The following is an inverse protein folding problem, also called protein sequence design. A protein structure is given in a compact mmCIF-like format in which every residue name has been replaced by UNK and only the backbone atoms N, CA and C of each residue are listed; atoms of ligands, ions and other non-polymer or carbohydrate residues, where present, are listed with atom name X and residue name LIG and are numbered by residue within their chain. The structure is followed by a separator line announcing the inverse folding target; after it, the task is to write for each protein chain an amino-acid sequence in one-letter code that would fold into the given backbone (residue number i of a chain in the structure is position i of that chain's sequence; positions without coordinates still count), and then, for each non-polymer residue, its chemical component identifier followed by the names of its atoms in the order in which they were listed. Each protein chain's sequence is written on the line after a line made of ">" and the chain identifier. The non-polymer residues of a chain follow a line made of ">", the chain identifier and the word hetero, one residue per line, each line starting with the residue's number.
data_IF_106754138234
#
_entry.id   IF_106754138234
#
_cell.length_a   1.000
_cell.length_b   1.000
_cell.length_c   1.000
_cell.angle_alpha   90.00
_cell.angle_beta   90.00
_cell.angle_gamma   90.00
#
_symmetry.space_group_name_H-M   'P 1'
#
loop_
_entity.id
_entity.type
_entity.pdbx_description
1 polymer ?
#
# COMPACT_ATOMS: atom_id res chain seq x y z
N UNK A 1 -5.93 -18.82 -20.19
CA UNK A 1 -5.31 -17.44 -19.35
C UNK A 1 -5.81 -16.62 -20.66
N UNK A 2 -6.64 -15.41 -19.53
CA UNK A 2 -6.56 -14.23 -20.50
C UNK A 2 -5.74 -13.48 -19.56
N UNK A 3 -4.91 -12.99 -20.09
CA UNK A 3 -3.40 -11.82 -18.99
C UNK A 3 -4.36 -10.72 -18.70
N UNK A 4 -5.50 -10.80 -17.26
CA UNK A 4 -5.56 -9.88 -16.67
C UNK A 4 -5.01 -8.74 -15.97
N UNK A 5 -3.57 -8.65 -15.90
CA UNK A 5 -3.05 -8.45 -14.86
C UNK A 5 -2.05 -6.65 -15.47
N UNK A 6 -2.98 -6.01 -16.46
CA UNK A 6 -2.71 -4.79 -17.03
C UNK A 6 -3.10 -3.38 -17.24
N UNK A 7 -4.54 -3.66 -16.41
CA UNK A 7 -5.47 -3.01 -16.57
C UNK A 7 -6.18 -1.73 -15.40
N UNK A 8 -5.49 -1.53 -14.69
CA UNK A 8 -5.91 -0.59 -13.06
C UNK A 8 -5.27 0.61 -13.25
N UNK A 9 -4.34 1.51 -13.52
CA UNK A 9 -4.11 2.75 -13.37
C UNK A 9 -4.08 3.28 -14.47
N UNK A 10 -4.08 2.74 -15.47
CA UNK A 10 -3.86 4.04 -17.18
C UNK A 10 -5.55 3.98 -17.40
N UNK A 11 -6.81 3.30 -17.15
CA UNK A 11 -7.78 3.36 -17.43
C UNK A 11 -8.68 4.15 -16.13
N UNK A 12 -8.08 3.84 -14.49
CA UNK A 12 -8.71 5.11 -13.71
C UNK A 12 -8.09 6.63 -13.64
N UNK A 13 -7.16 6.97 -14.35
CA UNK A 13 -6.66 8.17 -14.80
C UNK A 13 -7.10 8.81 -15.49
N UNK A 14 -7.58 8.13 -16.89
CA UNK A 14 -8.41 8.83 -17.47
C UNK A 14 -9.16 9.49 -17.96
N UNK A 15 -10.49 9.27 -16.62
CA UNK A 15 -11.60 9.35 -16.47
C UNK A 15 -12.13 9.98 -14.81
N UNK A 16 -11.70 11.42 -14.76
CA UNK A 16 -12.12 12.38 -13.47
C UNK A 16 -13.93 12.80 -14.21
N UNK A 17 -14.44 12.06 -14.68
CA UNK A 17 -15.90 11.86 -14.79
C UNK A 17 -15.84 10.95 -14.44
N UNK A 18 -17.11 10.04 -13.46
CA UNK A 18 -17.32 9.28 -13.17
C UNK A 18 -16.64 7.91 -12.06
N UNK A 19 -15.74 8.36 -11.67
CA UNK A 19 -14.73 7.78 -11.02
C UNK A 19 -15.66 6.57 -9.99
N UNK A 20 -16.57 7.14 -9.16
CA UNK A 20 -17.20 6.16 -8.75
C UNK A 20 -18.41 5.14 -9.75
N UNK A 21 -18.81 5.49 -10.83
CA UNK A 21 -19.22 4.57 -11.57
C UNK A 21 -18.23 3.55 -12.24
N UNK A 22 -17.05 3.86 -12.07
CA UNK A 22 -15.76 2.49 -12.65
C UNK A 22 -15.41 2.01 -11.45
N UNK A 23 -15.46 2.17 -10.39
CA UNK A 23 -15.28 1.75 -8.83
C UNK A 23 -16.56 0.66 -8.99
N UNK A 24 -17.80 0.98 -8.59
CA UNK A 24 -18.46 0.35 -8.96
C UNK A 24 -19.19 -0.53 -10.21
N UNK A 25 -18.67 -0.45 -11.12
CA UNK A 25 -18.20 -1.29 -12.65
C UNK A 25 -17.01 -2.43 -12.53
N UNK A 26 -15.56 -2.09 -11.71
CA UNK A 26 -15.27 -2.95 -11.53
C UNK A 26 -14.80 -4.12 -10.44
N UNK A 27 -16.12 -3.75 -9.61
CA UNK A 27 -16.24 -4.29 -8.35
C UNK A 27 -16.84 -5.12 -8.67
N UNK A 28 -18.22 -4.81 -9.24
CA UNK A 28 -19.10 -5.85 -9.83
C UNK A 28 -18.82 -7.24 -10.63
N UNK A 29 -17.70 -6.52 -11.80
CA UNK A 29 -17.37 -7.62 -12.21
C UNK A 29 -16.10 -8.72 -11.19
N UNK A 30 -15.48 -7.74 -10.23
CA UNK A 30 -14.71 -9.29 -9.58
C UNK A 30 -15.62 -9.42 -8.70
N UNK A 31 -16.73 -9.15 -8.09
CA UNK A 31 -18.35 -10.24 -7.35
C UNK A 31 -18.45 -11.22 -8.30
N UNK A 32 -18.56 -10.64 -9.74
CA UNK A 32 -19.54 -11.65 -10.62
C UNK A 32 -18.18 -12.55 -10.86
N UNK A 33 -17.47 -12.17 -11.53
CA UNK A 33 -16.30 -13.40 -11.46
C UNK A 33 -16.09 -14.50 -10.14
N UNK A 34 -16.40 -13.90 -9.02
CA UNK A 34 -15.97 -14.96 -7.56
C UNK A 34 -17.07 -15.77 -7.79
N UNK A 35 -18.40 -15.55 -8.23
CA UNK A 35 -19.78 -16.37 -7.56
C UNK A 35 -19.46 -16.74 -9.37
N UNK A 36 -19.31 -17.02 -10.73
CA UNK A 36 -19.29 -17.74 -11.58
C UNK A 36 -18.75 -19.43 -11.33
N UNK A 37 -17.23 -19.05 -10.78
CA UNK A 37 -16.06 -20.00 -10.20
C UNK A 37 -16.79 -20.15 -8.88
N UNK A 38 -17.61 -19.71 -8.03
CA UNK A 38 -17.90 -20.89 -6.65
C UNK A 38 -19.50 -21.65 -7.50
N UNK A 39 -20.21 -20.43 -8.08
CA UNK A 39 -21.08 -21.73 -8.44
C UNK A 39 -21.64 -22.70 -9.33
N UNK A 40 -20.37 -22.96 -10.57
CA UNK A 40 -19.87 -24.28 -10.74
C UNK A 40 -19.70 -25.16 -10.13
N UNK A 41 -19.11 -24.66 -9.07
CA UNK A 41 -18.16 -25.90 -7.62
C UNK A 41 -19.97 -25.63 -6.88
N UNK A 42 -21.05 -25.20 -7.23
CA UNK A 42 -22.26 -26.06 -5.96
C UNK A 42 -22.64 -27.18 -6.48
N UNK A 43 -23.18 -27.32 -7.85
CA UNK A 43 -23.22 -28.95 -8.35
C UNK A 43 -22.33 -29.89 -7.24
N UNK A 44 -21.23 -29.95 -7.78
CA UNK A 44 -20.04 -30.83 -7.50
C UNK A 44 -20.08 -30.87 -5.95
N UNK A 45 -20.33 -29.45 -5.19
CA UNK A 45 -20.59 -29.61 -3.96
C UNK A 45 -21.89 -30.63 -3.13
N UNK A 46 -22.69 -30.43 -3.56
CA UNK A 46 -23.96 -31.10 -3.57
C UNK A 46 -23.81 -32.80 -3.71
N UNK A 47 -22.89 -32.94 -4.82
CA UNK A 47 -21.85 -34.46 -4.47
C UNK A 47 -21.02 -34.60 -3.18
N UNK A 48 -20.37 -33.86 -2.38
CA UNK A 48 -19.49 -34.27 -1.41
C UNK A 48 -17.98 -33.99 -2.11
N UNK A 49 -18.25 -33.45 -3.87
CA UNK A 49 -16.98 -33.09 -3.79
C UNK A 49 -15.86 -31.51 -4.07
N UNK A 50 -15.81 -31.42 -2.29
CA UNK A 50 -15.13 -29.87 -2.44
C UNK A 50 -13.64 -29.93 -2.84
N UNK A 51 -13.33 -29.02 -3.68
CA UNK A 51 -11.97 -28.84 -4.24
C UNK A 51 -11.33 -27.56 -3.53
N UNK A 52 -11.40 -27.84 -2.24
CA UNK A 52 -10.55 -26.64 -1.23
C UNK A 52 -9.63 -25.90 -2.10
N UNK A 53 -8.91 -26.32 -2.46
CA UNK A 53 -7.81 -25.79 -3.13
C UNK A 53 -8.00 -24.69 -4.29
N UNK A 54 -8.97 -25.10 -5.38
CA UNK A 54 -9.65 -23.98 -6.09
C UNK A 54 -10.55 -22.93 -5.49
N UNK A 55 -11.43 -23.33 -4.41
CA UNK A 55 -12.13 -22.56 -4.06
C UNK A 55 -11.14 -21.35 -2.63
N UNK A 56 -9.84 -21.62 -2.56
CA UNK A 56 -9.46 -20.80 -1.61
C UNK A 56 -8.55 -20.27 -2.53
N UNK A 57 -7.94 -20.81 -4.09
CA UNK A 57 -7.33 -20.25 -5.16
C UNK A 57 -8.19 -18.83 -5.71
N UNK A 58 -9.23 -19.02 -5.81
CA UNK A 58 -10.69 -18.21 -6.28
C UNK A 58 -10.77 -16.80 -5.05
N UNK A 59 -10.50 -17.40 -3.78
CA UNK A 59 -11.00 -16.80 -2.73
C UNK A 59 -9.29 -15.45 -2.58
N UNK A 60 -8.45 -15.76 -2.67
CA UNK A 60 -7.05 -14.72 -2.82
C UNK A 60 -6.85 -14.07 -4.03
N UNK A 61 -7.70 -14.81 -5.09
CA UNK A 61 -7.66 -13.60 -6.06
C UNK A 61 -8.75 -12.89 -6.08
N UNK A 62 -9.98 -13.43 -5.77
CA UNK A 62 -10.54 -12.12 -5.22
C UNK A 62 -10.14 -10.85 -4.13
N UNK A 63 -9.63 -11.47 -3.40
CA UNK A 63 -9.68 -10.44 -2.28
C UNK A 63 -8.01 -9.79 -2.93
N UNK A 64 -7.38 -10.28 -3.20
CA UNK A 64 -6.08 -9.33 -3.95
C UNK A 64 -6.90 -8.72 -5.05
N UNK A 65 -7.45 -8.57 -6.02
CA UNK A 65 -8.11 -8.18 -6.81
C UNK A 65 -8.74 -6.93 -5.86
N UNK A 66 -9.37 -7.34 -5.20
CA UNK A 66 -10.28 -6.05 -4.60
C UNK A 66 -8.92 -5.09 -3.30
N UNK A 67 -8.73 -5.80 -2.84
CA UNK A 67 -7.45 -4.91 -2.13
C UNK A 67 -6.79 -3.80 -2.80
N UNK A 68 -6.32 -4.25 -4.11
CA UNK A 68 -6.11 -3.76 -5.08
C UNK A 68 -6.58 -2.47 -5.63
N UNK A 69 -8.19 -2.74 -5.91
CA UNK A 69 -8.98 -1.74 -5.89
C UNK A 69 -9.38 -0.72 -4.89
N UNK A 70 -9.73 -0.95 -3.91
CA UNK A 70 -9.82 -0.09 -2.53
C UNK A 70 -8.88 0.37 -2.41
N UNK A 71 -7.40 0.03 -2.24
CA UNK A 71 -6.21 0.98 -1.87
C UNK A 71 -6.39 1.98 -3.10
N UNK A 72 -6.19 1.96 -4.50
CA UNK A 72 -5.78 2.90 -5.19
C UNK A 72 -7.08 3.56 -5.26
N UNK A 73 -8.37 3.75 -4.94
CA UNK A 73 -9.15 4.15 -4.60
C UNK A 73 -9.46 5.18 -3.58
N UNK A 74 -8.39 4.78 -2.28
CA UNK A 74 -7.68 5.68 -1.23
C UNK A 74 -6.65 6.47 -1.70
N UNK A 75 -5.95 6.41 -2.41
CA UNK A 75 -4.53 7.06 -3.07
C UNK A 75 -5.07 7.62 -4.22
N UNK A 76 -6.53 7.38 -5.19
CA UNK A 76 -6.49 8.75 -5.76
C UNK A 76 -7.45 9.76 -5.21
N UNK A 77 -7.90 9.48 -4.32
CA UNK A 77 -8.68 10.77 -3.58
C UNK A 77 -7.45 11.60 -2.90
N UNK A 78 -6.38 10.71 -2.56
CA UNK A 78 -5.82 11.74 -1.72
C UNK A 78 -4.69 12.87 -2.98
N UNK A 79 -4.63 12.10 -4.03
CA UNK A 79 -3.95 12.88 -5.08
C UNK A 79 -5.04 13.73 -6.16
N UNK A 80 -6.56 13.34 -6.25
CA UNK A 80 -7.19 14.17 -6.96
C UNK A 80 -7.66 15.60 -5.82
N UNK A 81 -8.06 15.07 -5.03
CA UNK A 81 -9.12 16.33 -4.28
C UNK A 81 -8.35 17.29 -3.66
N UNK A 82 -8.35 18.47 -3.76
CA UNK A 82 -7.44 19.45 -3.58
C UNK A 82 -7.76 20.06 -2.25
N UNK A 83 -8.58 20.29 -1.83
CA UNK A 83 -8.77 20.55 -0.13
C UNK A 83 -8.33 19.52 1.03
N UNK A 84 -7.22 19.69 1.71
CA UNK A 84 -6.87 18.74 2.72
C UNK A 84 -7.81 18.48 3.67
N UNK A 85 -8.85 19.21 4.14
CA UNK A 85 -9.73 19.08 4.65
C UNK A 85 -10.45 17.93 4.32
N UNK A 86 -11.13 18.44 3.17
CA UNK A 86 -11.94 16.90 2.73
C UNK A 86 -11.33 15.44 2.36
N UNK A 87 -9.83 15.65 2.42
CA UNK A 87 -9.25 14.69 2.20
C UNK A 87 -9.27 13.99 3.96
N UNK A 88 -8.51 14.28 4.69
CA UNK A 88 -9.20 13.87 6.10
C UNK A 88 -10.40 13.56 6.54
N UNK A 89 -11.31 14.32 6.28
CA UNK A 89 -12.58 13.86 6.55
C UNK A 89 -12.92 12.44 5.85
N UNK A 90 -12.71 12.24 4.59
CA UNK A 90 -12.95 11.22 3.79
C UNK A 90 -12.37 10.11 4.51
N UNK A 91 -11.16 10.46 4.74
CA UNK A 91 -10.42 8.90 5.15
C UNK A 91 -10.69 8.90 6.61
N UNK A 92 -11.22 9.44 7.74
CA UNK A 92 -11.94 9.77 8.61
C UNK A 92 -13.29 8.63 8.60
N UNK A 93 -13.82 9.12 7.48
CA UNK A 93 -15.31 8.24 7.51
C UNK A 93 -14.85 6.94 6.91
N UNK A 94 -13.85 7.09 6.19
CA UNK A 94 -13.52 5.24 5.71
C UNK A 94 -12.86 4.47 7.07
N UNK A 95 -11.98 5.02 7.61
CA UNK A 95 -11.48 4.30 8.92
C UNK A 95 -12.37 3.84 9.92
N UNK A 96 -13.68 4.85 10.23
CA UNK A 96 -14.98 4.29 11.52
C UNK A 96 -15.07 3.56 10.56
N UNK A 97 -15.43 3.35 9.73
CA UNK A 97 -16.46 2.07 8.85
C UNK A 97 -15.74 0.81 8.34
N UNK A 98 -14.36 0.92 8.26
CA UNK A 98 -13.86 -0.25 8.23
C UNK A 98 -13.05 -0.93 9.62
N UNK A 99 -13.25 0.12 10.89
CA UNK A 99 -13.18 -0.13 11.76
C UNK A 99 -14.38 -0.69 12.48
N UNK A 100 -15.62 -0.21 12.12
CA UNK A 100 -16.97 -0.93 12.03
C UNK A 100 -17.59 -1.78 11.79
N UNK A 101 -17.16 -2.41 10.69
CA UNK A 101 -16.85 -3.67 9.76
C UNK A 101 -16.28 -4.76 10.18
N UNK A 102 -14.87 -4.53 10.41
CA UNK A 102 -14.48 -5.13 11.22
C UNK A 102 -14.98 -5.82 12.44
N UNK A 103 -15.37 -4.93 13.08
CA UNK A 103 -16.49 -6.12 14.43
C UNK A 103 -17.21 -6.41 14.11
N UNK A 104 -17.54 -5.67 12.94
CA UNK A 104 -19.12 -6.71 12.74
C UNK A 104 -18.76 -8.60 12.52
N UNK A 105 -17.72 -8.58 11.99
CA UNK A 105 -17.69 -9.62 11.51
C UNK A 105 -17.37 -10.98 12.64
N UNK A 106 -18.63 -11.16 13.01
CA UNK A 106 -19.20 -12.46 13.57
C UNK A 106 -18.93 -14.12 13.00
N UNK A 107 -17.99 -14.76 13.63
CA UNK A 107 -17.56 -16.20 12.95
C UNK A 107 -18.78 -16.48 13.20
N UNK A 108 -19.84 -17.02 12.43
CA UNK A 108 -20.65 -18.05 12.07
C UNK A 108 -19.94 -19.47 12.53
N UNK A 109 -20.59 -20.34 13.71
CA UNK A 109 -20.49 -21.90 14.20
C UNK A 109 -19.74 -22.43 13.27
N UNK A 110 -18.34 -22.71 13.49
CA UNK A 110 -17.32 -23.61 13.18
C UNK A 110 -17.38 -25.19 12.93
N UNK A 111 -17.75 -25.42 12.09
CA UNK A 111 -17.46 -27.13 11.75
C UNK A 111 -16.27 -27.52 11.93
N UNK A 112 -16.25 -28.55 12.83
CA UNK A 112 -14.35 -28.75 12.85
C UNK A 112 -14.23 -29.91 11.09
N UNK A 113 -13.19 -29.57 10.61
CA UNK A 113 -12.55 -29.94 9.82
C UNK A 113 -12.09 -31.16 10.04
N UNK A 114 -11.50 -31.84 9.06
CA UNK A 114 -10.39 -32.81 8.86
C UNK A 114 -9.00 -31.98 8.80
N UNK A 115 -8.08 -32.09 9.76
CA UNK A 115 -6.64 -31.64 9.81
C UNK A 115 -6.11 -31.67 8.56
N UNK A 116 -5.96 -32.66 7.77
CA UNK A 116 -5.42 -32.38 6.32
C UNK A 116 -5.90 -31.25 5.21
N UNK A 117 -6.91 -31.07 5.34
CA UNK A 117 -7.48 -29.77 4.73
C UNK A 117 -6.93 -29.08 5.17
N UNK A 118 -7.26 -28.73 6.60
CA UNK A 118 -6.73 -27.26 7.21
C UNK A 118 -5.60 -27.22 7.37
N UNK A 119 -4.33 -27.75 7.10
CA UNK A 119 -3.26 -27.91 6.65
C UNK A 119 -2.77 -27.29 5.08
N UNK A 120 -3.85 -27.74 4.51
CA UNK A 120 -3.38 -27.45 2.74
C UNK A 120 -4.06 -26.01 2.65
N UNK A 121 -4.46 -25.55 3.52
CA UNK A 121 -5.14 -24.42 3.22
C UNK A 121 -4.59 -23.56 3.79
N UNK A 122 -3.97 -23.68 4.68
CA UNK A 122 -2.79 -22.90 5.40
C UNK A 122 -1.57 -22.88 5.22
N UNK A 123 -1.54 -24.03 3.90
CA UNK A 123 -0.16 -23.74 3.37
C UNK A 123 0.09 -22.93 1.85
N UNK A 124 -1.56 -23.25 1.24
CA UNK A 124 -2.07 -22.40 0.23
C UNK A 124 -1.67 -20.77 0.83
N UNK A 125 -2.66 -20.46 2.08
CA UNK A 125 -2.54 -18.97 2.16
C UNK A 125 -1.17 -18.23 2.61
N UNK A 126 -0.56 -19.12 3.21
CA UNK A 126 0.80 -18.64 4.28
C UNK A 126 1.64 -17.24 3.60
N UNK A 127 1.52 -17.60 1.93
CA UNK A 127 2.67 -15.82 1.59
C UNK A 127 2.13 -14.87 1.80
N UNK A 128 -0.06 -15.10 1.43
CA UNK A 128 -0.54 -13.91 1.61
C UNK A 128 -0.99 -13.31 3.33
N UNK A 129 -0.43 -14.86 4.17
CA UNK A 129 -1.06 -13.74 5.69
C UNK A 129 0.33 -13.05 5.83
N UNK A 130 1.55 -13.75 5.54
CA UNK A 130 2.72 -13.39 5.65
C UNK A 130 2.97 -11.98 5.09
N UNK A 131 2.72 -11.88 3.68
CA UNK A 131 2.55 -10.14 3.01
C UNK A 131 2.08 -9.26 4.00
N UNK A 132 0.62 -10.10 4.38
CA UNK A 132 -0.33 -8.86 5.14
C UNK A 132 0.08 -8.63 6.42
N UNK A 133 0.40 -9.42 7.11
CA UNK A 133 1.16 -9.09 8.54
C UNK A 133 2.66 -8.17 7.72
N UNK A 134 3.58 -8.27 7.42
CA UNK A 134 4.67 -7.69 6.93
C UNK A 134 4.23 -5.89 6.24
N UNK A 135 3.01 -6.13 5.81
CA UNK A 135 2.50 -4.49 5.65
C UNK A 135 2.11 -3.88 7.02
N UNK A 136 1.29 -4.67 7.87
CA UNK A 136 0.82 -4.15 9.31
C UNK A 136 1.79 -3.83 9.80
N UNK A 137 2.65 -5.02 10.58
CA UNK A 137 4.07 -4.46 11.07
C UNK A 137 5.04 -3.11 10.35
N UNK A 138 5.47 -2.92 9.15
CA UNK A 138 5.78 -1.99 8.21
C UNK A 138 4.48 -0.51 8.56
N UNK A 139 3.90 -0.54 8.69
CA UNK A 139 3.04 0.29 8.80
C UNK A 139 2.55 1.05 10.45
N UNK A 140 2.72 -0.26 11.24
CA UNK A 140 2.71 0.48 12.50
C UNK A 140 4.37 1.37 13.06
N UNK A 141 4.99 0.84 12.36
CA UNK A 141 6.79 0.88 12.57
C UNK A 141 6.81 2.63 12.03
N UNK A 142 6.18 2.64 11.05
CA UNK A 142 6.40 3.90 9.99
C UNK A 142 5.81 4.95 11.07
N UNK A 143 4.71 4.66 11.56
CA UNK A 143 3.68 5.76 11.97
C UNK A 143 4.11 5.78 13.48
N UNK A 144 4.63 5.01 14.17
CA UNK A 144 5.26 5.21 15.31
C UNK A 144 6.04 6.13 15.41
N UNK A 145 7.54 6.17 14.05
CA UNK A 145 8.24 6.85 14.08
C UNK A 145 7.92 8.84 14.35
N UNK A 146 6.58 8.36 13.30
CA UNK A 146 6.33 10.11 12.82
C UNK A 146 5.33 10.29 14.15
N UNK A 147 5.28 9.93 15.80
CA UNK A 147 4.79 10.08 16.64
C UNK A 147 6.23 10.89 17.50
N UNK A 148 7.49 10.59 17.05
CA UNK A 148 8.60 10.93 17.68
C UNK A 148 8.66 12.60 17.71
N UNK A 149 8.98 13.40 18.62
CA UNK A 149 8.98 14.36 18.49
C UNK A 149 10.66 15.05 17.41
N UNK A 150 11.36 14.03 17.17
CA UNK A 150 12.61 14.13 16.65
C UNK A 150 12.19 14.11 14.72
N UNK A 151 11.08 13.47 14.68
CA UNK A 151 10.76 13.27 13.19
C UNK A 151 9.97 14.50 12.88
N UNK A 152 10.39 15.27 11.61
CA UNK A 152 9.87 16.75 11.20
C UNK A 152 9.04 16.36 10.45
N UNK A 153 7.26 16.52 10.65
CA UNK A 153 6.46 16.08 10.05
C UNK A 153 6.34 17.04 9.12
N UNK A 154 6.93 18.39 9.33
CA UNK A 154 6.48 19.56 8.32
C UNK A 154 7.72 19.97 7.00
N UNK A 155 7.44 20.49 5.98
CA UNK A 155 8.78 21.04 5.32
C UNK A 155 8.13 22.16 5.50
N UNK A 156 9.25 23.03 5.90
CA UNK A 156 9.54 24.80 5.40
C UNK A 156 9.42 24.66 4.18
N UNK A 157 8.51 25.91 3.89
CA UNK A 157 8.79 26.70 2.76
C UNK A 157 10.08 26.93 1.93
N UNK A 158 10.84 27.33 2.52
CA UNK A 158 12.32 27.21 2.04
C UNK A 158 12.98 26.51 1.62
N UNK A 159 12.58 25.17 2.16
CA UNK A 159 13.49 23.93 1.92
C UNK A 159 12.02 23.20 0.84
N UNK A 160 11.07 23.76 0.33
CA UNK A 160 10.29 22.68 -0.49
C UNK A 160 10.66 22.70 -1.79
N UNK A 161 10.48 21.28 -2.31
CA UNK A 161 11.30 20.74 -3.28
C UNK A 161 10.02 20.60 -4.66
N UNK A 162 8.42 21.28 -4.42
CA UNK A 162 7.78 20.94 -5.09
C UNK A 162 7.32 21.29 -6.80
N UNK A 163 7.40 20.79 -7.65
CA UNK A 163 8.38 21.06 -9.06
C UNK A 163 9.22 21.61 -9.77
N UNK A 164 10.08 21.50 -8.45
CA UNK A 164 11.89 21.79 -8.62
C UNK A 164 12.75 21.41 -9.39
N UNK A 165 13.56 21.22 -10.50
CA UNK A 165 14.59 20.30 -11.44
C UNK A 165 15.59 20.85 -10.87
N UNK A 166 16.57 20.16 -10.36
CA UNK A 166 18.02 19.89 -9.81
C UNK A 166 19.21 20.89 -10.82
N UNK A 167 18.83 20.80 -11.94
CA UNK A 167 19.26 21.79 -12.79
C UNK A 167 19.14 23.72 -12.72
N UNK A 168 17.89 23.62 -11.59
CA UNK A 168 17.16 25.43 -11.81
C UNK A 168 18.18 25.74 -10.25
N UNK A 169 18.76 24.51 -9.72
CA UNK A 169 19.30 25.05 -8.27
C UNK A 169 20.76 25.96 -8.45
N UNK A 170 20.71 27.06 -8.10
CA UNK A 170 22.21 27.85 -8.13
C UNK A 170 22.67 27.95 -7.33
N UNK A 171 24.08 26.66 -7.63
CA UNK A 171 24.74 26.42 -6.64
C UNK A 171 25.29 24.79 -5.44
N UNK A 172 25.80 24.67 -5.59
CA UNK A 172 26.11 23.58 -4.32
C UNK A 172 25.59 23.83 -2.77
N UNK A 173 25.82 25.14 -2.62
CA UNK A 173 25.47 25.52 -1.31
C UNK A 173 24.09 25.66 -1.34
N UNK A 174 23.36 25.92 -2.15
CA UNK A 174 22.00 26.12 -1.91
C UNK A 174 21.33 24.49 -1.93
N UNK A 175 21.54 23.84 -3.14
CA UNK A 175 21.16 22.79 -2.64
C UNK A 175 21.62 21.85 -1.37
N UNK A 176 22.61 22.18 -0.55
CA UNK A 176 22.57 21.26 0.32
C UNK A 176 21.65 21.82 1.50
N UNK A 177 21.74 23.25 1.45
CA UNK A 177 20.52 23.82 2.45
C UNK A 177 19.08 23.56 2.13
N UNK A 178 18.68 23.52 1.06
CA UNK A 178 17.72 22.42 1.00
C UNK A 178 17.65 20.74 1.13
N UNK A 179 18.10 20.07 0.81
CA UNK A 179 17.93 18.62 0.46
C UNK A 179 18.37 18.55 2.46
N UNK A 180 19.42 19.20 3.35
CA UNK A 180 19.74 19.41 4.37
C UNK A 180 18.48 19.90 5.28
N UNK A 181 17.96 20.81 5.02
CA UNK A 181 17.00 21.43 5.32
C UNK A 181 17.60 22.24 6.41
N UNK A 182 18.55 23.25 6.47
CA UNK A 182 19.44 23.98 6.87
C UNK A 182 20.44 23.21 8.31
N UNK A 183 20.10 22.12 8.01
CA UNK A 183 21.01 21.65 9.24
C UNK A 183 22.47 21.62 8.21
N UNK A 184 23.65 21.53 8.96
CA UNK A 184 24.99 21.33 8.97
C UNK A 184 25.59 20.13 8.53
N UNK A 185 26.41 19.70 7.64
CA UNK A 185 27.02 18.36 6.99
C UNK A 185 28.29 19.29 5.70
N UNK A 186 29.23 18.38 7.06
CA UNK A 186 30.66 18.56 5.30
C UNK A 186 30.29 18.15 4.46
N UNK A 187 30.64 19.23 3.47
CA UNK A 187 30.55 18.85 1.88
C UNK A 187 30.78 17.82 1.14
N UNK A 188 31.77 17.38 1.76
CA UNK A 188 32.39 16.18 1.39
C UNK A 188 31.81 15.02 1.65
N UNK A 189 31.30 14.93 2.50
CA UNK A 189 30.15 13.88 3.02
C UNK A 189 28.80 14.25 2.48
N UNK A 190 28.41 15.04 2.30
CA UNK A 190 27.21 15.51 1.55
C UNK A 190 27.37 15.17 -0.12
N UNK A 191 28.47 15.46 -0.51
CA UNK A 191 28.68 14.91 -2.62
C UNK A 191 28.56 13.80 -2.27
N UNK A 192 29.17 12.77 -1.37
CA UNK A 192 29.50 11.35 -1.44
C UNK A 192 28.26 10.86 -1.33
N UNK A 193 27.33 11.15 -0.01
CA UNK A 193 25.98 10.57 -0.06
C UNK A 193 25.08 11.46 -1.30
N UNK A 194 24.73 12.07 -1.46
CA UNK A 194 23.79 12.85 -2.53
C UNK A 194 24.08 12.32 -3.92
N UNK A 195 25.69 11.57 -4.54
CA UNK A 195 26.14 11.25 -5.67
C UNK A 195 25.20 9.85 -5.51
N UNK A 196 24.97 9.04 -4.53
CA UNK A 196 24.70 7.85 -4.24
C UNK A 196 23.00 7.82 -4.86
N UNK A 197 22.37 9.00 -4.54
CA UNK A 197 20.55 9.06 -4.28
C UNK A 197 20.55 9.12 -6.18
N UNK A 198 20.88 9.28 -6.92
CA UNK A 198 20.95 9.02 -8.43
C UNK A 198 20.98 7.16 -8.95
N UNK A 199 21.89 6.61 -8.42
CA UNK A 199 21.50 5.34 -8.47
C UNK A 199 20.64 4.50 -7.49
N UNK A 200 20.08 4.67 -6.47
CA UNK A 200 19.22 4.53 -5.70
C UNK A 200 17.73 4.66 -6.29
N UNK A 201 17.69 6.46 -6.66
CA UNK A 201 16.71 5.91 -7.73
C UNK A 201 16.31 5.20 -8.19
N UNK A 202 17.37 4.73 -9.50
CA UNK A 202 17.08 3.66 -10.39
C UNK A 202 17.14 2.47 -9.90
N UNK A 203 17.60 1.69 -8.89
CA UNK A 203 17.33 0.76 -8.31
C UNK A 203 16.00 0.58 -7.12
N UNK A 204 15.57 1.76 -7.03
CA UNK A 204 14.30 1.77 -6.21
C UNK A 204 12.85 1.72 -7.13
N UNK A 205 13.13 2.08 -8.31
CA UNK A 205 12.11 2.63 -9.33
C UNK A 205 12.30 0.64 -10.13
N UNK A 206 13.36 -0.10 -10.02
CA UNK A 206 13.50 -1.58 -10.66
C UNK A 206 13.08 -2.50 -9.55
N UNK A 207 13.35 -2.46 -8.38
CA UNK A 207 13.14 -3.25 -7.59
C UNK A 207 12.00 -3.21 -6.18
N UNK A 208 11.44 -1.72 -6.20
CA UNK A 208 10.45 -1.25 -5.34
C UNK A 208 9.04 -0.79 -5.99
N UNK A 209 9.02 -0.88 -7.57
CA UNK A 209 8.08 -0.26 -8.56
C UNK A 209 7.69 1.16 -8.45
N UNK A 210 8.68 1.98 -8.01
CA UNK A 210 8.57 3.70 -7.66
C UNK A 210 8.87 4.71 -8.88
N UNK A 211 8.20 5.23 -8.94
CA UNK A 211 8.77 6.06 -10.17
C UNK A 211 9.40 7.69 -10.01
N UNK A 212 10.43 7.26 -9.80
CA UNK A 212 11.22 8.08 -9.08
C UNK A 212 12.55 8.96 -10.47
N UNK A 213 12.71 9.88 -10.23
CA UNK A 213 13.70 11.10 -11.58
C UNK A 213 14.36 11.20 -10.84
N UNK A 214 16.12 11.45 -11.29
CA UNK A 214 16.89 11.56 -10.86
C UNK A 214 16.99 13.49 -11.02
N UNK A 215 16.22 13.67 -11.82
CA UNK A 215 16.24 15.33 -12.25
C UNK A 215 15.70 15.83 -11.49
N UNK A 216 14.46 15.30 -10.46
CA UNK A 216 13.42 15.71 -9.82
C UNK A 216 13.99 16.32 -8.18
N UNK A 217 14.04 17.19 -7.84
CA UNK A 217 14.62 17.66 -6.87
C UNK A 217 13.87 16.91 -5.75
N UNK A 218 12.57 17.18 -5.27
CA UNK A 218 12.03 16.44 -3.86
C UNK A 218 12.27 15.01 -4.63
N UNK A 219 12.23 14.03 -5.58
CA UNK A 219 12.73 12.91 -5.31
C UNK A 219 14.15 12.60 -4.71
N UNK A 220 15.21 13.10 -4.92
CA UNK A 220 16.35 13.54 -4.71
C UNK A 220 16.23 13.64 -3.15
N UNK A 221 15.67 14.97 -2.32
CA UNK A 221 15.64 15.25 -1.07
C UNK A 221 14.81 13.70 -0.26
N UNK A 222 13.85 13.23 -1.17
CA UNK A 222 13.23 12.15 -0.10
C UNK A 222 14.19 10.93 -0.06
N UNK A 223 14.67 10.83 -1.00
CA UNK A 223 15.88 9.39 -1.27
C UNK A 223 17.01 9.64 -0.15
N UNK A 224 17.60 10.94 -0.20
CA UNK A 224 18.77 11.43 0.78
C UNK A 224 17.84 11.24 2.12
N UNK A 225 16.23 11.24 2.67
CA UNK A 225 16.25 11.66 4.06
C UNK A 225 15.80 10.47 4.34
N UNK A 226 14.96 9.82 3.33
CA UNK A 226 14.15 8.41 3.69
C UNK A 226 15.39 7.23 4.00
N UNK A 227 16.48 7.19 2.98
CA UNK A 227 16.94 6.04 2.38
C UNK A 227 18.67 6.47 3.19
N UNK A 228 19.36 7.48 3.25
CA UNK A 228 20.60 7.50 3.61
C UNK A 228 20.87 8.28 5.25
N UNK A 229 19.69 9.43 5.55
CA UNK A 229 19.84 9.92 6.63
C UNK A 229 18.85 8.95 8.23
N UNK A 230 17.56 8.61 7.32
CA UNK A 230 16.71 8.11 8.52
C UNK A 230 17.63 6.71 9.07
N UNK A 231 17.67 6.76 9.86
CA UNK A 231 18.20 5.72 10.97
C UNK A 231 17.27 4.12 11.36
N UNK A 232 16.12 4.49 10.82
CA UNK A 232 14.98 3.64 11.41
C UNK A 232 15.38 2.43 10.80
N UNK A 233 15.71 0.98 11.67
CA UNK A 233 15.39 -0.14 11.36
C UNK A 233 14.18 -0.98 11.20
N UNK A 234 14.29 -2.04 10.26
CA UNK A 234 13.26 -2.80 10.33
C UNK A 234 14.02 -4.18 10.03
N UNK A 235 13.39 -5.42 11.20
CA UNK A 235 14.42 -6.62 10.94
C UNK A 235 15.86 -6.36 11.48
N UNK A 236 16.29 -5.36 12.39
CA UNK A 236 17.60 -4.90 12.59
C UNK A 236 18.35 -4.33 11.68
N UNK A 237 17.90 -4.00 10.09
CA UNK A 237 18.52 -3.40 9.46
C UNK A 237 18.25 -1.95 9.15
N UNK A 238 18.78 -0.86 8.62
CA UNK A 238 18.79 0.25 8.31
C UNK A 238 18.63 0.21 6.17
N UNK A 239 17.57 1.34 6.37
CA UNK A 239 17.25 1.10 5.08
C UNK A 239 18.86 1.26 3.74
N UNK A 240 19.26 2.26 4.10
CA UNK A 240 20.57 2.35 3.32
C UNK A 240 21.54 1.13 3.44
N UNK A 241 21.18 0.55 4.32
CA UNK A 241 22.22 -0.61 3.98
C UNK A 241 21.34 -2.10 3.55
N UNK A 242 20.14 -2.16 3.25
CA UNK A 242 19.47 -3.04 2.20
C UNK A 242 19.62 -2.52 0.70
N UNK A 243 19.99 -1.22 0.51
CA UNK A 243 19.45 -0.91 -0.71
C UNK A 243 21.17 -1.25 -1.01
N UNK A 244 22.22 -0.38 -0.43
CA UNK A 244 23.72 -0.57 -0.34
C UNK A 244 24.00 -2.28 -1.13
N UNK A 245 23.51 -3.03 -0.29
CA UNK A 245 23.80 -4.73 -0.94
C UNK A 245 23.15 -4.72 -2.22
N UNK A 246 21.81 -4.11 -2.42
CA UNK A 246 21.68 -4.21 -3.86
C UNK A 246 22.08 -3.95 -4.95
N UNK A 247 22.83 -2.68 -4.81
CA UNK A 247 23.88 -1.83 -5.58
C UNK A 247 24.73 -2.43 -5.68
N UNK A 248 25.40 -3.24 -4.98
CA UNK A 248 26.73 -3.69 -4.69
C UNK A 248 26.58 -5.15 -5.69
N UNK A 249 25.01 -5.61 -5.71
CA UNK A 249 25.40 -6.82 -6.55
C UNK A 249 25.33 -7.11 -7.67
N UNK A 250 26.45 -8.17 -8.38
CA UNK A 250 26.62 -8.49 -9.69
C UNK A 250 25.35 -8.68 -10.54
N UNK A 251 24.26 -7.80 -10.25
CA UNK A 251 23.26 -9.02 -11.36
C UNK A 251 22.13 -7.73 -11.42
N UNK A 252 20.53 -7.99 -11.41
CA UNK A 252 19.63 -7.54 -11.82
C UNK A 252 19.64 -7.24 -10.14
N UNK A 253 19.36 -5.75 -9.72
CA UNK A 253 18.92 -5.16 -8.40
C UNK A 253 17.70 -5.18 -7.89
N UNK A 254 17.38 -6.23 -7.41
CA UNK A 254 16.12 -7.06 -6.42
C UNK A 254 16.79 -6.76 -5.05
N UNK A 255 15.78 -6.60 -4.25
CA UNK A 255 15.72 -6.92 -3.07
C UNK A 255 15.87 -8.44 -2.57
N UNK A 256 16.74 -8.95 -1.53
CA UNK A 256 16.46 -10.51 -1.01
C UNK A 256 15.59 -11.09 -0.92
N UNK A 257 14.21 -9.77 -0.15
CA UNK A 257 12.63 -10.45 -0.02
C UNK A 257 12.23 -9.41 -0.17
N UNK A 258 11.05 -9.87 0.00
CA UNK A 258 9.54 -8.88 -0.40
C UNK A 258 9.53 -8.22 0.60
N UNK A 259 9.78 -7.79 2.25
CA UNK A 259 9.70 -7.59 3.36
C UNK A 259 10.58 -6.56 3.39
N UNK A 260 11.90 -5.97 2.64
CA UNK A 260 12.60 -5.31 2.57
C UNK A 260 12.25 -4.35 0.84
N UNK A 261 12.09 -4.98 0.10
CA UNK A 261 11.14 -4.13 -0.65
C UNK A 261 10.16 -3.22 -0.41
N UNK A 262 9.21 -4.11 0.63
CA UNK A 262 7.97 -2.84 1.07
C UNK A 262 8.39 -2.07 1.93
N UNK A 263 9.22 -2.45 3.01
CA UNK A 263 9.74 -1.08 3.85
C UNK A 263 10.65 -0.26 3.56
N UNK A 264 11.24 -0.33 1.76
CA UNK A 264 11.93 0.67 1.69
C UNK A 264 10.54 1.50 0.66
N UNK A 265 10.34 0.76 -0.09
CA UNK A 265 8.64 1.28 -0.61
C UNK A 265 7.52 2.26 -0.07
N UNK A 266 7.38 2.06 1.03
CA UNK A 266 6.72 2.55 2.12
C UNK A 266 7.45 3.72 2.98
N UNK A 267 9.09 3.59 3.08
CA UNK A 267 9.65 4.98 3.64
C UNK A 267 9.87 6.14 2.18
N UNK A 268 9.51 5.76 1.09
CA UNK A 268 9.72 6.46 0.08
C UNK A 268 8.46 6.90 0.08
N UNK A 269 7.26 6.19 0.15
CA UNK A 269 5.88 7.10 0.38
C UNK A 269 5.47 8.25 1.38
N UNK A 270 6.26 7.90 2.72
CA UNK A 270 6.01 8.37 3.53
C UNK A 270 6.55 9.81 3.21
N UNK A 271 8.07 9.92 3.07
CA UNK A 271 8.79 11.01 2.18
C UNK A 271 8.46 11.69 1.22
N UNK A 272 7.62 11.49 0.30
CA UNK A 272 6.64 12.00 -0.69
C UNK A 272 5.53 12.57 -0.13
N UNK A 273 4.84 11.77 1.05
CA UNK A 273 3.55 11.98 1.33
C UNK A 273 3.97 14.10 2.71
N UNK A 274 5.14 13.46 3.06
CA UNK A 274 5.49 14.94 3.80
C UNK A 274 6.01 15.56 2.77
N UNK A 275 7.05 15.86 1.57
CA UNK A 275 6.75 16.82 0.94
C UNK A 275 5.61 17.43 0.03
N UNK A 276 4.59 16.77 0.18
CA UNK A 276 3.43 17.22 -0.34
C UNK A 276 2.47 17.72 1.13
N UNK A 277 2.82 17.93 2.48
CA UNK A 277 2.33 18.14 3.16
C UNK A 277 0.95 17.27 3.61
N UNK A 278 1.13 15.78 3.55
CA UNK A 278 0.41 14.78 3.60
C UNK A 278 0.05 14.38 4.57
N UNK A 279 0.61 14.53 5.54
CA UNK A 279 1.53 13.23 7.04
C UNK A 279 0.16 12.86 7.40
N UNK A 280 -0.85 13.74 7.48
CA UNK A 280 -2.06 13.21 8.27
C UNK A 280 -2.79 12.35 7.61
N UNK A 281 -2.93 12.52 6.28
CA UNK A 281 -3.48 11.67 5.35
C UNK A 281 -2.71 10.51 5.25
N UNK A 282 -1.40 10.21 5.41
CA UNK A 282 -0.30 9.03 5.24
C UNK A 282 -0.67 8.20 6.11
N UNK A 283 -1.14 8.94 7.71
CA UNK A 283 -1.10 8.15 9.12
C UNK A 283 -2.48 7.76 8.96
N UNK A 284 -3.46 8.49 8.18
CA UNK A 284 -4.91 8.12 8.37
C UNK A 284 -5.25 6.52 7.14
N UNK A 285 -4.45 6.64 5.85
CA UNK A 285 -4.69 5.55 4.99
C UNK A 285 -3.54 4.74 5.57
N UNK A 286 -2.30 4.57 6.67
CA UNK A 286 -1.98 3.54 7.04
C UNK A 286 -2.44 2.46 8.14
N UNK A 287 -3.60 3.42 8.89
CA UNK A 287 -4.22 2.98 9.80
C UNK A 287 -5.58 2.31 9.19
N UNK A 288 -5.94 2.87 7.95
CA UNK A 288 -7.13 2.05 7.28
C UNK A 288 -6.68 0.71 7.10
N UNK A 289 -5.44 0.63 6.28
CA UNK A 289 -4.40 -0.27 5.43
C UNK A 289 -4.69 -0.96 6.66
N UNK A 290 -3.85 -1.33 7.96
CA UNK A 290 -3.61 -1.94 8.75
C UNK A 290 -4.58 -2.25 9.31
N UNK A 291 -5.65 -2.19 9.58
CA UNK A 291 -7.30 -2.85 10.25
C UNK A 291 -7.85 -3.93 9.08
N UNK A 292 -7.82 -2.98 7.97
CA UNK A 292 -8.26 -3.81 6.67
C UNK A 292 -7.14 -5.08 6.63
N UNK A 293 -5.86 -5.42 6.56
CA UNK A 293 -5.39 -6.05 6.46
C UNK A 293 -5.38 -6.92 7.94
N UNK A 294 -5.29 -6.63 8.70
CA UNK A 294 -5.63 -7.49 9.96
C UNK A 294 -7.33 -8.15 10.14
N UNK A 295 -8.04 -7.80 9.82
CA UNK A 295 -9.12 -8.06 9.30
C UNK A 295 -9.43 -9.17 8.30
N UNK A 296 -8.42 -9.75 7.22
CA UNK A 296 -8.09 -10.02 5.95
C UNK A 296 -7.35 -11.68 7.19
N UNK A 297 -6.67 -11.42 7.47
CA UNK A 297 -5.87 -12.19 8.58
C UNK A 297 -6.47 -13.17 9.37
N UNK A 298 -7.56 -11.97 10.56
CA UNK A 298 -8.75 -13.06 11.36
C UNK A 298 -9.09 -13.76 10.18
N UNK A 299 -9.87 -13.56 9.24
CA UNK A 299 -10.81 -14.02 8.10
C UNK A 299 -9.95 -15.15 7.51
N UNK A 300 -8.54 -15.40 7.32
CA UNK A 300 -7.52 -16.58 6.87
C UNK A 300 -7.32 -17.47 7.89
N UNK A 301 -7.64 -16.61 8.99
CA UNK A 301 -7.21 -17.67 10.01
C UNK A 301 -8.31 -18.47 10.79
N UNK A 302 -9.40 -18.27 10.08
CA UNK A 302 -11.07 -18.39 10.72
C UNK A 302 -11.34 -18.98 9.63
N UNK A 303 -10.95 -18.95 8.41
CA UNK A 303 -11.74 -19.64 7.36
C UNK A 303 -10.73 -21.00 6.53
N UNK A 304 -9.67 -21.32 7.44
CA UNK A 304 -9.49 -22.81 7.25
C UNK A 304 -10.04 -23.56 8.24
N UNK A 305 -11.31 -23.31 8.94
CA UNK A 305 -12.39 -23.91 9.38
C UNK A 305 -13.56 -23.69 8.79
N UNK A 306 -14.56 -24.52 7.65
CA UNK A 306 -15.03 -24.66 7.05
C UNK A 306 -16.65 -23.52 7.30
N UNK A 307 -17.29 -22.43 6.75
CA UNK A 307 -18.36 -21.82 6.83
C UNK A 307 -18.16 -20.43 6.45
N UNK A 308 -17.04 -19.49 6.23
CA UNK A 308 -17.01 -18.11 6.18
C UNK A 308 -16.98 -17.52 4.59
N UNK A 309 -17.07 -18.06 3.95
CA UNK A 309 -16.88 -17.38 2.57
C UNK A 309 -17.73 -15.99 2.54
N UNK A 310 -19.28 -16.53 2.80
CA UNK A 310 -20.30 -15.52 3.00
C UNK A 310 -20.02 -14.38 3.83
N UNK A 311 -18.83 -14.67 5.13
CA UNK A 311 -18.86 -13.35 5.64
C UNK A 311 -17.49 -12.68 5.15
N UNK A 312 -17.01 -12.92 4.42
CA UNK A 312 -15.69 -12.50 3.48
C UNK A 312 -16.74 -11.96 2.61
N UNK A 313 -17.10 -12.35 1.83
CA UNK A 313 -17.84 -11.50 0.48
C UNK A 313 -19.04 -10.45 1.35
N UNK A 314 -19.29 -10.71 2.67
CA UNK A 314 -20.61 -9.68 3.23
C UNK A 314 -19.34 -8.66 3.42
N UNK A 315 -18.32 -8.90 3.92
CA UNK A 315 -17.17 -7.98 4.30
C UNK A 315 -16.98 -6.50 2.80
N UNK A 316 -16.39 -7.49 2.20
CA UNK A 316 -16.13 -6.95 1.21
C UNK A 316 -16.97 -6.23 0.07
N UNK A 317 -18.24 -6.59 0.07
CA UNK A 317 -19.50 -6.45 -0.53
C UNK A 317 -20.07 -5.04 0.51
N UNK A 318 -20.14 -4.81 2.01
CA UNK A 318 -19.92 -4.02 2.76
C UNK A 318 -19.21 -2.65 2.84
N UNK A 319 -17.45 -2.97 2.60
CA UNK A 319 -16.69 -1.82 2.30
C UNK A 319 -17.13 -1.45 0.55
N UNK A 320 -17.43 -2.09 0.00
CA UNK A 320 -17.52 -1.72 -1.50
C UNK A 320 -18.67 -0.58 -1.56
N UNK A 321 -20.05 -1.06 -0.94
CA UNK A 321 -21.55 -0.35 -0.59
C UNK A 321 -20.80 0.91 -0.43
N UNK A 322 -20.37 1.08 0.85
CA UNK A 322 -19.86 2.23 1.44
C UNK A 322 -18.62 3.38 0.70
N UNK A 323 -17.79 3.08 0.33
CA UNK A 323 -16.58 3.31 -1.16
C UNK A 323 -17.84 3.96 -1.57
N UNK A 324 -18.38 3.08 -2.72
CA UNK A 324 -19.11 3.69 -3.36
C UNK A 324 -20.00 4.83 -3.13
N UNK A 325 -20.79 4.91 -2.06
CA UNK A 325 -21.60 5.89 -1.36
C UNK A 325 -20.67 7.11 -0.94
N UNK A 326 -19.52 7.11 -0.58
CA UNK A 326 -18.54 8.35 -0.31
C UNK A 326 -17.82 8.80 -1.98
N UNK A 327 -17.82 7.79 -2.77
CA UNK A 327 -17.26 8.38 -4.03
C UNK A 327 -18.54 9.21 -4.81
N UNK A 328 -19.36 8.80 -4.74
CA UNK A 328 -20.69 9.60 -4.99
C UNK A 328 -20.86 11.09 -4.43
N UNK A 329 -21.08 10.78 -3.22
CA UNK A 329 -20.96 12.17 -2.41
C UNK A 329 -19.65 13.02 -2.94
N UNK A 330 -18.59 12.75 -3.04
CA UNK A 330 -17.39 13.50 -3.63
C UNK A 330 -17.53 13.85 -4.98
N UNK A 331 -17.80 13.11 -6.15
CA UNK A 331 -17.96 13.26 -7.59
C UNK A 331 -18.96 14.69 -7.40
N UNK A 332 -20.18 14.55 -7.01
CA UNK A 332 -21.08 15.81 -6.66
C UNK A 332 -20.12 17.05 -6.22
N UNK A 333 -19.36 17.25 -5.30
CA UNK A 333 -18.37 18.28 -4.72
C UNK A 333 -17.19 18.67 -5.95
N UNK A 334 -17.06 18.28 -7.05
CA UNK A 334 -16.08 18.60 -7.84
C UNK A 334 -16.95 19.26 -9.31
#
# INVERSE_FOLDING_TARGET
>A
MRNTNATSIRELRQLSSGFAENYKKISGHIFEYHRECTEGNDELRALGMVNAKEDMQVFMLTENSYSDLFLQAIIYHILTNKAISKRVDFLSEVLDFVSKASNEIMPRTIKKNNIFQDFANCILSIGQRNEKRVNVSIHELLNQQMLEPIYQKTVHENFDCKGRFICEIDGKKDLINIILEGKREKYERFNERFSQCAALCMVLNISAGRQLSADYLQHMKVVYREIIEDGLKYNGTNAHTMVKKVVNSTGVATFNSIKESMFIREKISRGLFRECNLIDEYILKNKIQSIYYNTLLEIYDKEIIYGIKDSFIMYLKKITDMMIGLLYKIDEYQ
#
